data_IF_343039756919
#
_entry.id   IF_343039756919
#
_cell.length_a   1.000
_cell.length_b   1.000
_cell.length_c   1.000
_cell.angle_alpha   90.00
_cell.angle_beta   90.00
_cell.angle_gamma   90.00
#
_symmetry.space_group_name_H-M   'P 1'
#
loop_
_entity.id
_entity.type
_entity.pdbx_description
1 polymer ?
#
# COMPACT_ATOMS: atom_id res chain seq x y z
N UNK A 1 54.66 -31.95 76.19
CA UNK A 1 55.20 -33.35 75.14
C UNK A 1 54.39 -34.19 75.55
N UNK A 2 52.94 -33.91 74.70
CA UNK A 2 52.05 -35.58 74.50
C UNK A 2 52.66 -36.75 74.17
N UNK A 3 52.81 -37.68 74.92
CA UNK A 3 53.04 -39.47 73.76
C UNK A 3 52.86 -39.32 72.96
N UNK A 4 53.06 -39.47 72.07
CA UNK A 4 52.70 -39.65 70.53
C UNK A 4 52.47 -41.33 70.93
N UNK A 5 51.12 -41.58 71.04
CA UNK A 5 50.53 -42.91 71.05
C UNK A 5 51.25 -44.04 69.65
N UNK A 6 51.72 -44.75 69.98
CA UNK A 6 52.20 -45.34 68.79
C UNK A 6 50.98 -45.86 68.16
N UNK A 7 50.57 -45.57 66.82
CA UNK A 7 49.56 -46.40 66.16
C UNK A 7 49.79 -47.92 66.00
N UNK A 8 49.19 -48.71 66.33
CA UNK A 8 49.03 -50.07 66.45
C UNK A 8 48.36 -50.76 65.12
N UNK A 9 49.04 -51.53 64.47
CA UNK A 9 47.72 -52.28 63.71
C UNK A 9 46.30 -52.02 63.92
N UNK A 10 46.17 -52.46 65.15
CA UNK A 10 44.88 -52.27 65.57
C UNK A 10 43.98 -51.28 65.83
N UNK A 11 44.78 -50.35 65.79
CA UNK A 11 44.39 -48.95 66.10
C UNK A 11 43.97 -48.74 64.53
N UNK A 12 44.98 -48.46 63.63
CA UNK A 12 44.72 -48.62 62.32
C UNK A 12 43.36 -49.07 61.70
N UNK A 13 43.09 -50.51 61.70
CA UNK A 13 42.25 -51.59 61.06
C UNK A 13 40.70 -50.74 62.05
N UNK A 14 41.24 -50.26 63.06
CA UNK A 14 39.62 -49.78 63.78
C UNK A 14 39.01 -48.62 62.83
N UNK A 15 40.41 -47.38 62.80
CA UNK A 15 40.05 -46.27 61.91
C UNK A 15 39.60 -46.44 60.69
N UNK A 16 40.27 -47.80 59.89
CA UNK A 16 39.70 -47.76 58.50
C UNK A 16 38.59 -48.40 58.63
N UNK A 17 37.79 -49.28 59.43
CA UNK A 17 36.77 -50.31 59.40
C UNK A 17 35.98 -48.68 59.64
N UNK A 18 36.20 -47.56 60.68
CA UNK A 18 35.66 -46.49 60.62
C UNK A 18 34.79 -45.82 59.38
N UNK A 19 35.75 -45.58 58.77
CA UNK A 19 35.56 -44.67 57.47
C UNK A 19 35.39 -45.27 56.47
N UNK A 20 35.45 -46.83 56.09
CA UNK A 20 35.39 -47.59 55.41
C UNK A 20 34.49 -48.93 55.83
N UNK A 21 33.37 -48.63 56.06
CA UNK A 21 32.36 -49.89 56.65
C UNK A 21 31.93 -50.78 55.48
N UNK A 22 32.05 -50.42 54.48
CA UNK A 22 31.91 -50.94 53.19
C UNK A 22 32.84 -51.84 52.80
N UNK A 23 33.91 -51.92 53.37
CA UNK A 23 34.88 -52.39 52.87
C UNK A 23 36.07 -52.56 54.06
N UNK A 24 35.63 -53.77 55.03
CA UNK A 24 36.30 -53.64 56.16
C UNK A 24 37.53 -54.47 56.29
N UNK A 25 38.52 -54.30 57.08
CA UNK A 25 39.46 -54.93 57.15
C UNK A 25 39.98 -55.91 58.67
N UNK A 26 40.84 -56.78 58.21
CA UNK A 26 41.48 -57.56 59.30
C UNK A 26 42.82 -57.44 59.69
N UNK A 27 43.64 -57.49 60.33
CA UNK A 27 45.02 -58.30 60.30
C UNK A 27 45.59 -59.13 59.29
N UNK A 28 44.65 -59.97 59.03
CA UNK A 28 45.49 -61.09 58.30
C UNK A 28 45.41 -60.59 56.48
N UNK A 29 44.14 -59.90 56.60
CA UNK A 29 43.75 -59.10 55.31
C UNK A 29 45.43 -58.17 54.75
N UNK A 30 45.88 -57.69 55.24
CA UNK A 30 47.13 -56.75 55.37
C UNK A 30 48.35 -57.84 54.39
N UNK A 31 48.03 -59.42 54.67
CA UNK A 31 49.52 -59.99 53.70
C UNK A 31 48.15 -60.69 52.14
N UNK A 32 47.05 -60.60 52.20
CA UNK A 32 46.57 -60.63 51.04
C UNK A 32 46.47 -59.81 49.56
N UNK A 33 47.27 -59.69 48.68
CA UNK A 33 47.63 -58.94 47.62
C UNK A 33 46.16 -57.92 46.99
N UNK A 34 45.35 -58.81 46.73
CA UNK A 34 43.98 -58.78 46.45
C UNK A 34 43.24 -57.67 47.38
N UNK A 35 43.05 -57.77 48.91
CA UNK A 35 42.34 -57.14 49.47
C UNK A 35 43.13 -55.95 49.98
N UNK A 36 44.94 -55.97 49.97
CA UNK A 36 45.41 -54.29 50.20
C UNK A 36 45.32 -53.79 48.80
N UNK A 37 44.86 -54.56 47.67
CA UNK A 37 44.78 -53.68 46.51
C UNK A 37 43.33 -52.49 46.59
N UNK A 38 42.39 -53.56 46.47
CA UNK A 38 41.21 -53.29 46.84
C UNK A 38 41.16 -52.02 48.35
N UNK A 39 41.83 -52.41 48.92
CA UNK A 39 41.74 -50.66 50.25
C UNK A 39 42.26 -49.93 49.33
N UNK A 40 43.51 -50.23 48.98
CA UNK A 40 44.12 -48.54 47.78
C UNK A 40 42.95 -48.23 47.15
N UNK A 41 42.07 -48.92 46.53
CA UNK A 41 41.00 -48.50 45.55
C UNK A 41 40.46 -47.51 46.19
N UNK A 42 39.53 -47.86 47.13
CA UNK A 42 38.62 -46.81 48.35
C UNK A 42 39.61 -45.83 48.78
N UNK A 43 40.67 -45.85 48.74
CA UNK A 43 41.59 -44.61 49.25
C UNK A 43 41.84 -43.90 48.01
N UNK A 44 41.71 -44.07 47.01
CA UNK A 44 41.75 -43.98 45.27
C UNK A 44 40.22 -43.00 44.79
N UNK A 45 39.49 -43.24 44.99
CA UNK A 45 38.19 -43.33 44.93
C UNK A 45 37.96 -41.66 45.81
N UNK A 46 38.30 -41.83 47.18
CA UNK A 46 38.13 -40.82 48.14
C UNK A 46 39.09 -39.52 47.68
N UNK A 47 40.40 -39.68 47.21
CA UNK A 47 41.31 -38.96 46.60
C UNK A 47 40.96 -38.53 44.91
N UNK A 48 39.88 -38.92 44.40
CA UNK A 48 39.20 -38.37 43.48
C UNK A 48 40.28 -38.81 42.23
N UNK A 49 41.01 -39.96 42.19
CA UNK A 49 41.91 -41.07 41.49
C UNK A 49 40.93 -41.77 40.96
N UNK A 50 41.00 -41.66 39.40
CA UNK A 50 40.11 -42.78 38.49
C UNK A 50 40.57 -44.02 38.44
N UNK A 51 40.28 -44.99 38.96
CA UNK A 51 40.32 -46.49 38.92
C UNK A 51 40.61 -47.13 37.62
N UNK A 52 39.78 -46.39 36.54
CA UNK A 52 39.93 -46.94 35.14
C UNK A 52 40.95 -46.20 34.42
N UNK A 53 41.85 -45.34 35.42
CA UNK A 53 43.30 -44.93 34.44
C UNK A 53 43.87 -45.83 35.24
N UNK A 54 43.72 -46.31 36.30
CA UNK A 54 44.52 -47.25 36.91
C UNK A 54 44.90 -48.44 36.58
N UNK A 55 43.17 -49.00 35.72
CA UNK A 55 43.30 -50.29 35.84
C UNK A 55 43.36 -50.18 34.00
N UNK A 56 43.68 -49.00 33.01
CA UNK A 56 43.70 -48.84 32.04
C UNK A 56 45.18 -49.83 31.60
N UNK A 57 45.63 -50.03 30.19
CA UNK A 57 46.70 -50.33 29.71
C UNK A 57 46.98 -48.72 28.99
N UNK A 58 48.29 -49.26 28.78
CA UNK A 58 49.31 -47.88 28.40
C UNK A 58 48.63 -47.38 27.09
N UNK A 59 48.90 -46.50 26.64
CA UNK A 59 48.29 -45.72 24.97
C UNK A 59 48.56 -46.41 23.82
N UNK A 60 47.94 -46.59 23.20
CA UNK A 60 48.40 -47.63 21.82
C UNK A 60 49.71 -47.10 20.78
N UNK A 61 49.66 -46.47 21.07
CA UNK A 61 51.10 -45.73 20.58
C UNK A 61 52.40 -46.18 21.31
N UNK A 62 52.28 -46.48 22.66
CA UNK A 62 53.21 -46.95 23.92
C UNK A 62 53.02 -48.47 24.20
N UNK A 63 52.52 -49.09 23.15
CA UNK A 63 52.54 -50.75 23.63
C UNK A 63 53.48 -51.30 22.49
N UNK A 64 53.85 -52.08 22.61
CA UNK A 64 54.70 -53.23 22.05
C UNK A 64 53.54 -54.73 22.05
N UNK A 65 54.09 -55.18 21.10
CA UNK A 65 54.01 -57.38 20.71
C UNK A 65 54.12 -58.07 22.03
N UNK A 66 54.80 -57.62 23.14
CA UNK A 66 55.07 -58.12 24.02
C UNK A 66 53.93 -57.67 25.58
N UNK A 67 53.57 -56.38 25.27
CA UNK A 67 52.28 -55.53 26.34
C UNK A 67 51.43 -56.37 26.57
N UNK A 68 51.31 -57.20 25.57
CA UNK A 68 49.72 -58.25 26.37
C UNK A 68 50.27 -59.23 27.48
N UNK A 69 51.70 -59.72 26.98
CA UNK A 69 51.72 -60.87 27.98
C UNK A 69 51.74 -60.28 29.51
N UNK A 70 51.50 -58.97 29.84
CA UNK A 70 51.66 -58.46 31.16
C UNK A 70 50.76 -57.55 31.80
N UNK A 71 49.52 -57.96 30.78
CA UNK A 71 48.36 -57.32 31.12
C UNK A 71 47.71 -57.38 32.75
N UNK A 72 47.94 -58.09 33.72
CA UNK A 72 47.32 -58.89 34.69
C UNK A 72 48.21 -58.18 35.43
N UNK A 73 49.96 -57.78 35.28
CA UNK A 73 50.58 -56.91 36.09
C UNK A 73 50.42 -54.93 35.96
N UNK A 74 49.72 -54.86 34.97
CA UNK A 74 49.50 -53.17 34.84
C UNK A 74 48.53 -52.73 35.93
N UNK A 75 47.67 -53.07 36.45
CA UNK A 75 47.08 -52.38 37.83
C UNK A 75 48.51 -52.40 38.92
N UNK A 76 48.87 -53.43 38.98
CA UNK A 76 49.73 -53.41 40.32
C UNK A 76 50.59 -52.47 40.17
N UNK A 77 51.71 -52.19 38.41
CA UNK A 77 52.44 -51.40 37.90
C UNK A 77 51.96 -49.86 37.93
N UNK A 78 50.80 -49.50 37.82
CA UNK A 78 49.65 -48.00 37.72
C UNK A 78 50.05 -47.93 38.96
N UNK A 79 48.98 -48.89 40.21
CA UNK A 79 48.99 -48.33 41.65
C UNK A 79 50.38 -48.03 42.01
N UNK A 80 51.42 -48.69 41.66
CA UNK A 80 52.84 -48.62 42.47
C UNK A 80 52.98 -47.23 41.54
N UNK A 81 53.03 -46.40 40.48
CA UNK A 81 53.28 -45.03 40.30
C UNK A 81 53.17 -44.44 40.67
N UNK A 82 51.26 -44.17 40.79
CA UNK A 82 50.29 -43.41 41.29
C UNK A 82 50.88 -42.86 42.97
N UNK A 83 51.31 -44.19 43.06
CA UNK A 83 51.09 -44.04 45.08
C UNK A 83 52.75 -43.41 45.23
N UNK A 84 53.76 -44.13 44.36
CA UNK A 84 54.90 -43.08 43.93
C UNK A 84 55.17 -41.77 43.62
N UNK A 85 54.18 -41.29 42.79
CA UNK A 85 53.74 -39.91 42.37
C UNK A 85 53.47 -38.92 43.77
N UNK A 86 52.14 -39.06 44.34
CA UNK A 86 51.51 -39.23 45.79
C UNK A 86 52.59 -38.49 46.66
N UNK A 87 53.72 -39.95 46.87
CA UNK A 87 54.84 -39.60 47.97
C UNK A 87 56.01 -38.94 47.47
N UNK A 88 56.21 -38.61 46.12
CA UNK A 88 57.12 -37.97 45.53
C UNK A 88 57.88 -36.35 46.08
N UNK A 89 57.05 -35.98 46.40
CA UNK A 89 56.70 -34.82 47.89
C UNK A 89 57.32 -35.19 48.76
N UNK A 90 57.07 -36.16 49.81
CA UNK A 90 57.73 -36.73 50.62
C UNK A 90 58.92 -37.14 50.83
N UNK A 91 59.98 -36.80 50.89
CA UNK A 91 61.66 -36.71 51.08
C UNK A 91 62.17 -38.23 51.96
N UNK A 92 60.96 -38.52 53.27
CA UNK A 92 61.45 -38.98 54.04
C UNK A 92 60.49 -40.43 53.85
N UNK A 93 59.65 -40.78 52.33
CA UNK A 93 59.26 -42.27 52.49
C UNK A 93 60.03 -43.14 51.26
N UNK A 94 60.63 -44.36 51.62
CA UNK A 94 61.08 -44.54 50.77
C UNK A 94 60.32 -45.41 49.29
N UNK A 95 60.58 -45.02 48.35
CA UNK A 95 59.75 -45.71 47.21
C UNK A 95 59.66 -46.66 47.07
N UNK A 96 58.30 -47.18 46.76
CA UNK A 96 57.43 -47.98 46.82
C UNK A 96 57.73 -49.32 45.67
N UNK A 97 57.82 -50.32 45.45
CA UNK A 97 57.98 -51.47 44.79
C UNK A 97 56.62 -52.05 44.33
N UNK A 98 56.15 -53.03 43.24
CA UNK A 98 55.22 -53.65 42.83
C UNK A 98 55.86 -54.81 43.99
N UNK A 99 56.96 -55.16 44.04
CA UNK A 99 56.91 -56.24 45.09
C UNK A 99 55.90 -56.53 46.03
N UNK A 100 56.03 -55.19 46.56
CA UNK A 100 55.13 -54.90 47.57
C UNK A 100 53.61 -55.16 47.88
N UNK A 101 53.76 -55.46 47.02
CA UNK A 101 51.79 -55.68 46.02
C UNK A 101 51.75 -57.00 46.03
N UNK A 102 52.53 -57.53 45.25
CA UNK A 102 52.80 -58.97 45.04
C UNK A 102 52.11 -60.06 45.80
N UNK A 103 53.56 -59.70 46.72
CA UNK A 103 54.12 -60.37 48.00
C UNK A 103 54.09 -59.31 49.52
N UNK A 104 52.43 -59.00 49.65
CA UNK A 104 52.58 -58.01 50.78
C UNK A 104 52.95 -59.16 52.76
N UNK A 105 53.63 -57.64 53.08
CA UNK A 105 53.89 -58.14 54.77
C UNK A 105 52.70 -57.10 55.43
N UNK A 106 52.09 -57.36 56.69
CA UNK A 106 51.58 -56.80 57.60
C UNK A 106 52.29 -55.58 57.73
N UNK A 107 53.62 -55.23 57.62
CA UNK A 107 54.43 -54.03 58.32
C UNK A 107 54.52 -53.47 57.09
N UNK A 108 54.77 -53.79 55.72
CA UNK A 108 54.69 -53.26 54.75
C UNK A 108 53.22 -52.67 53.90
N UNK A 109 52.41 -53.35 54.15
CA UNK A 109 50.72 -52.77 53.66
C UNK A 109 50.37 -52.08 54.54
N UNK A 110 50.85 -52.18 55.75
CA UNK A 110 50.15 -51.23 57.06
C UNK A 110 50.32 -49.65 56.80
N UNK A 111 52.09 -50.28 56.51
CA UNK A 111 52.74 -48.45 56.22
C UNK A 111 52.65 -47.99 54.96
N UNK A 112 52.18 -48.83 54.29
CA UNK A 112 51.65 -48.10 52.60
C UNK A 112 50.38 -47.07 52.74
N UNK A 113 49.29 -48.39 53.27
CA UNK A 113 47.89 -47.90 53.68
C UNK A 113 47.67 -46.66 54.55
N UNK A 114 48.72 -46.81 55.47
CA UNK A 114 48.39 -45.66 56.94
C UNK A 114 48.69 -44.33 56.25
N UNK A 115 49.63 -44.91 55.46
CA UNK A 115 50.65 -42.93 54.51
C UNK A 115 49.42 -42.49 53.56
N UNK A 116 48.73 -43.18 53.13
CA UNK A 116 47.25 -43.14 51.77
C UNK A 116 46.23 -42.71 53.11
N UNK A 117 46.42 -43.09 53.77
CA UNK A 117 44.82 -43.00 54.71
C UNK A 117 44.81 -41.72 54.98
N UNK A 118 45.79 -41.67 55.46
CA UNK A 118 46.27 -40.06 56.53
C UNK A 118 46.46 -38.97 56.06
N UNK A 119 47.02 -39.52 54.07
CA UNK A 119 46.84 -38.49 53.01
C UNK A 119 45.57 -38.32 52.69
N UNK A 120 44.56 -38.70 52.67
CA UNK A 120 43.25 -38.56 52.18
C UNK A 120 42.71 -38.24 53.64
N UNK A 121 42.71 -38.58 54.81
CA UNK A 121 42.29 -37.53 55.81
C UNK A 121 42.78 -36.24 55.61
N UNK A 122 43.62 -35.38 55.40
CA UNK A 122 44.29 -34.36 55.65
C UNK A 122 43.54 -34.02 54.35
N UNK A 123 43.72 -34.28 53.06
CA UNK A 123 42.66 -33.83 51.99
C UNK A 123 41.35 -33.36 52.01
N UNK A 124 40.41 -34.41 53.28
CA UNK A 124 38.93 -34.01 53.27
C UNK A 124 39.04 -33.04 54.12
N UNK A 125 40.13 -32.53 55.34
CA UNK A 125 40.10 -31.64 56.12
C UNK A 125 39.89 -30.17 55.28
N UNK A 126 41.68 -30.51 54.46
CA UNK A 126 41.80 -29.54 53.60
C UNK A 126 40.51 -28.67 52.69
N UNK A 127 39.99 -29.58 52.17
CA UNK A 127 38.79 -29.62 50.59
C UNK A 127 38.05 -29.14 52.01
N UNK A 128 37.15 -29.31 53.53
CA UNK A 128 36.19 -28.65 54.06
C UNK A 128 36.95 -27.03 54.49
N UNK A 129 38.29 -26.47 54.53
CA UNK A 129 38.29 -25.10 54.45
C UNK A 129 38.36 -24.22 53.39
N UNK A 130 38.45 -24.79 52.04
CA UNK A 130 38.37 -24.19 50.92
C UNK A 130 36.75 -24.42 50.65
N UNK A 131 35.82 -25.16 51.08
CA UNK A 131 34.28 -25.47 50.60
C UNK A 131 33.51 -23.76 50.92
N UNK A 132 33.87 -22.77 51.75
CA UNK A 132 33.38 -21.74 51.56
C UNK A 132 33.93 -20.75 50.45
N UNK A 133 35.03 -20.91 49.88
CA UNK A 133 35.33 -20.06 49.02
C UNK A 133 34.86 -20.86 47.49
N UNK A 134 34.55 -22.37 47.40
CA UNK A 134 34.63 -22.75 46.35
C UNK A 134 32.55 -22.45 45.68
N UNK A 135 32.15 -22.45 47.20
CA UNK A 135 30.90 -21.45 46.98
C UNK A 135 30.31 -20.46 46.77
N UNK A 136 31.17 -19.60 47.26
CA UNK A 136 31.24 -18.13 46.36
C UNK A 136 31.78 -17.88 45.35
N UNK A 137 32.77 -19.28 44.83
CA UNK A 137 32.93 -18.99 43.39
C UNK A 137 31.76 -19.59 42.55
N UNK A 138 30.89 -20.62 42.87
CA UNK A 138 30.02 -21.06 42.16
C UNK A 138 29.06 -19.67 42.29
N UNK A 139 28.69 -19.08 43.48
CA UNK A 139 27.23 -18.01 43.17
C UNK A 139 27.70 -17.23 42.68
N UNK A 140 29.43 -16.78 42.22
CA UNK A 140 30.09 -15.71 41.39
C UNK A 140 29.79 -15.88 39.56
N UNK A 141 29.67 -17.66 39.76
CA UNK A 141 29.86 -17.66 38.42
C UNK A 141 28.11 -17.93 37.86
N UNK A 142 27.10 -18.19 38.76
CA UNK A 142 25.57 -17.89 38.44
C UNK A 142 24.99 -16.02 38.69
N UNK A 143 25.59 -15.63 38.98
CA UNK A 143 25.54 -13.89 38.52
C UNK A 143 26.07 -13.68 37.85
N UNK A 144 27.12 -14.39 37.60
CA UNK A 144 27.67 -13.95 35.49
C UNK A 144 26.78 -14.18 34.77
N UNK A 145 26.88 -15.14 34.64
CA UNK A 145 25.73 -15.94 34.22
C UNK A 145 24.06 -15.38 33.81
N UNK A 146 23.28 -14.87 35.02
CA UNK A 146 22.17 -13.89 34.92
C UNK A 146 22.81 -12.83 34.41
N UNK A 147 23.90 -11.75 34.33
CA UNK A 147 23.83 -10.34 33.90
C UNK A 147 24.49 -11.09 32.14
N UNK A 148 24.90 -11.60 31.80
CA UNK A 148 25.20 -12.21 30.46
C UNK A 148 23.32 -12.71 29.70
N UNK A 149 22.55 -13.25 30.71
CA UNK A 149 21.20 -13.24 30.31
C UNK A 149 20.27 -12.05 29.91
N UNK A 150 20.60 -11.21 30.95
CA UNK A 150 20.25 -9.88 30.86
C UNK A 150 20.31 -8.81 30.21
N UNK A 151 22.04 -9.02 29.56
CA UNK A 151 22.59 -8.29 28.64
C UNK A 151 21.93 -8.94 27.12
N UNK A 152 21.76 -10.05 26.87
CA UNK A 152 21.08 -10.85 25.74
C UNK A 152 20.02 -10.24 25.36
N UNK A 153 18.76 -10.08 26.40
CA UNK A 153 17.66 -9.49 26.24
C UNK A 153 17.67 -8.02 25.81
N UNK A 154 18.59 -7.49 26.32
CA UNK A 154 18.46 -5.65 26.21
C UNK A 154 19.51 -5.40 24.54
N UNK A 155 20.02 -6.46 23.96
CA UNK A 155 20.19 -6.53 22.46
C UNK A 155 19.47 -6.78 21.98
N UNK A 156 18.48 -8.19 22.16
CA UNK A 156 17.23 -8.17 21.43
C UNK A 156 16.32 -7.21 21.58
N UNK A 157 15.90 -6.37 22.14
CA UNK A 157 14.66 -5.16 22.47
C UNK A 157 15.54 -3.99 21.88
N UNK A 158 17.22 -3.88 21.85
CA UNK A 158 17.91 -3.07 20.59
C UNK A 158 17.65 -3.16 19.09
N UNK A 159 17.88 -4.63 18.68
CA UNK A 159 17.25 -4.68 17.54
C UNK A 159 16.40 -4.73 17.05
N UNK A 160 14.83 -4.41 18.25
CA UNK A 160 14.02 -4.93 17.67
C UNK A 160 13.52 -3.60 17.45
N UNK A 161 13.97 -1.98 18.35
CA UNK A 161 14.06 -0.82 18.31
C UNK A 161 14.75 -0.41 16.95
N UNK A 162 15.45 -0.96 16.62
CA UNK A 162 16.41 -0.48 15.21
C UNK A 162 15.63 -1.07 14.24
N UNK A 163 15.18 -1.89 14.14
CA UNK A 163 14.08 -3.01 12.65
C UNK A 163 12.79 -1.85 13.11
N UNK A 164 11.88 -1.18 14.33
CA UNK A 164 10.57 -0.65 14.25
C UNK A 164 11.08 0.79 13.68
N UNK A 165 12.37 1.36 13.69
CA UNK A 165 13.13 2.80 13.77
C UNK A 165 13.20 2.38 11.95
N UNK A 166 13.68 1.80 11.35
CA UNK A 166 13.79 1.14 9.47
C UNK A 166 12.67 1.01 9.59
N UNK A 167 11.55 0.48 10.04
CA UNK A 167 9.90 0.46 9.43
C UNK A 167 9.82 2.04 8.92
N UNK A 168 9.67 2.77 9.96
CA UNK A 168 9.44 3.75 10.25
C UNK A 168 9.87 4.93 9.33
N UNK A 169 11.14 4.51 8.78
CA UNK A 169 12.01 5.77 8.17
C UNK A 169 11.63 5.12 6.52
N UNK A 170 11.07 3.79 6.03
CA UNK A 170 11.24 3.61 5.31
C UNK A 170 9.30 4.46 4.81
N UNK A 171 8.59 3.96 5.93
CA UNK A 171 7.05 4.75 5.75
C UNK A 171 7.06 6.23 5.22
N UNK A 172 8.20 6.77 6.45
CA UNK A 172 8.26 8.62 6.19
C UNK A 172 8.84 8.75 4.95
N UNK A 173 9.65 7.98 3.80
CA UNK A 173 9.95 7.62 2.37
C UNK A 173 8.61 7.77 1.70
N UNK A 174 8.15 6.51 2.11
CA UNK A 174 6.76 6.64 0.92
C UNK A 174 5.78 7.49 0.73
N UNK A 175 5.64 8.23 1.97
CA UNK A 175 4.94 9.67 2.66
C UNK A 175 5.46 10.47 1.39
N UNK A 176 6.22 10.61 1.84
CA UNK A 176 7.63 11.94 1.14
C UNK A 176 7.41 11.81 -0.49
N UNK A 177 7.61 10.46 -1.10
CA UNK A 177 7.07 10.52 -2.74
C UNK A 177 5.78 10.80 -2.85
N UNK A 178 5.01 9.98 -2.51
CA UNK A 178 3.07 10.29 -2.66
C UNK A 178 3.05 11.96 -2.26
N UNK A 179 3.96 12.51 -1.06
CA UNK A 179 3.81 14.30 -1.15
C UNK A 179 4.40 14.66 -2.55
N UNK A 180 5.23 14.72 -3.00
CA UNK A 180 6.00 14.99 -4.03
C UNK A 180 4.46 14.56 -5.09
N UNK A 181 4.71 13.55 -5.55
CA UNK A 181 3.74 13.15 -6.72
C UNK A 181 2.56 14.41 -6.65
N UNK A 182 1.25 14.63 -5.37
CA UNK A 182 0.63 15.06 -4.92
C UNK A 182 1.14 16.55 -5.82
N UNK A 183 2.03 17.16 -4.84
CA UNK A 183 2.51 18.23 -5.10
C UNK A 183 2.80 18.96 -6.36
N UNK A 184 2.93 17.67 -7.57
CA UNK A 184 3.22 17.57 -8.83
C UNK A 184 1.48 17.50 -9.49
N UNK A 185 1.32 16.67 -9.27
CA UNK A 185 -0.32 16.76 -9.49
C UNK A 185 -1.07 17.83 -9.77
N UNK A 186 -0.89 18.87 -8.44
CA UNK A 186 -1.56 20.01 -7.77
C UNK A 186 -0.91 21.15 -8.57
N UNK A 187 0.41 21.06 -9.19
CA UNK A 187 0.93 22.02 -10.13
C UNK A 187 0.72 21.84 -11.91
N UNK A 188 0.07 20.71 -11.95
CA UNK A 188 -0.29 20.49 -13.37
C UNK A 188 -2.03 20.91 -13.32
N UNK A 189 -2.54 20.41 -12.05
CA UNK A 189 -4.58 21.11 -12.36
C UNK A 189 -3.94 22.61 -11.85
N UNK A 190 -3.44 23.60 -11.26
CA UNK A 190 -3.38 24.61 -11.55
C UNK A 190 -2.75 25.15 -12.84
N UNK A 191 -2.00 25.03 -13.35
CA UNK A 191 -1.56 25.44 -15.08
C UNK A 191 -2.68 24.96 -15.45
N UNK A 192 -3.40 24.05 -15.91
CA UNK A 192 -4.75 23.53 -16.64
C UNK A 192 -5.74 24.53 -16.10
N UNK A 193 -6.20 24.72 -15.12
CA UNK A 193 -7.20 26.16 -14.39
C UNK A 193 -6.42 26.90 -15.11
N UNK A 194 -5.33 27.78 -15.16
CA UNK A 194 -4.74 28.95 -15.49
C UNK A 194 -4.63 29.15 -16.75
N UNK A 195 -5.03 27.70 -17.66
CA UNK A 195 -5.20 27.93 -18.67
C UNK A 195 -6.74 27.85 -19.42
N UNK A 196 -7.39 27.17 -18.57
CA UNK A 196 -8.95 27.16 -18.93
C UNK A 196 -10.13 28.56 -18.42
N UNK A 197 -8.80 29.07 -17.23
CA UNK A 197 -9.23 31.06 -17.01
C UNK A 197 -9.37 31.79 -18.31
N UNK A 198 -7.48 31.87 -18.39
CA UNK A 198 -7.43 32.45 -19.86
C UNK A 198 -8.22 32.33 -21.19
N UNK A 199 -8.45 31.03 -21.50
CA UNK A 199 -9.90 30.66 -22.60
C UNK A 199 -11.07 31.38 -21.85
N UNK A 200 -11.49 30.80 -20.74
CA UNK A 200 -12.89 31.95 -20.15
C UNK A 200 -12.83 33.06 -20.69
N UNK A 201 -11.51 34.40 -19.86
CA UNK A 201 -11.50 35.64 -20.19
C UNK A 201 -11.44 36.01 -21.80
N UNK A 202 -10.86 34.95 -22.99
CA UNK A 202 -10.89 35.43 -24.08
C UNK A 202 -12.34 35.44 -24.86
N UNK A 203 -13.17 33.92 -24.25
CA UNK A 203 -14.82 33.83 -24.32
C UNK A 203 -15.40 35.14 -24.21
N UNK A 204 -15.14 35.16 -22.62
CA UNK A 204 -16.26 36.48 -22.23
C UNK A 204 -15.59 37.98 -23.07
N UNK A 205 -14.28 38.16 -23.30
CA UNK A 205 -14.23 39.20 -24.81
C UNK A 205 -14.89 39.46 -25.72
N UNK A 206 -15.01 37.98 -26.30
CA UNK A 206 -15.54 37.86 -27.59
C UNK A 206 -17.01 37.94 -27.53
N UNK A 207 -17.85 37.33 -26.32
CA UNK A 207 -19.20 37.95 -26.30
C UNK A 207 -19.25 39.13 -25.81
N UNK A 208 -18.66 40.08 -25.20
CA UNK A 208 -18.74 41.30 -24.82
C UNK A 208 -18.36 42.34 -26.05
N UNK A 209 -17.58 41.77 -27.33
CA UNK A 209 -17.38 42.42 -28.57
C UNK A 209 -19.03 42.18 -29.34
N UNK A 210 -19.48 41.00 -29.13
CA UNK A 210 -20.93 40.29 -30.14
C UNK A 210 -22.33 40.87 -29.43
N UNK A 211 -22.20 41.52 -27.82
CA UNK A 211 -22.98 42.24 -27.66
C UNK A 211 -22.81 43.90 -28.18
N UNK A 212 -21.86 44.45 -27.93
CA UNK A 212 -21.70 45.49 -28.60
C UNK A 212 -22.50 45.68 -29.92
N UNK A 213 -21.93 44.42 -30.82
CA UNK A 213 -21.87 44.83 -32.06
C UNK A 213 -23.82 44.40 -32.29
N UNK A 214 -24.70 43.60 -31.40
CA UNK A 214 -25.67 43.82 -31.40
C UNK A 214 -26.83 44.47 -30.89
N UNK A 215 -25.75 45.64 -30.08
CA UNK A 215 -26.92 46.64 -29.42
C UNK A 215 -26.66 47.93 -30.42
N UNK A 216 -25.64 47.98 -31.30
CA UNK A 216 -25.04 49.07 -32.64
C UNK A 216 -26.46 48.59 -33.73
N UNK A 217 -26.81 46.93 -34.02
CA UNK A 217 -27.34 46.54 -35.04
C UNK A 217 -28.81 46.74 -34.42
N UNK A 218 -29.18 46.76 -32.84
CA UNK A 218 -30.70 46.97 -32.61
C UNK A 218 -30.77 48.17 -32.90
N UNK A 219 -30.07 49.24 -32.43
CA UNK A 219 -29.86 50.79 -32.65
C UNK A 219 -30.48 51.12 -34.23
N UNK A 220 -29.32 50.65 -35.45
CA UNK A 220 -29.58 50.85 -36.55
C UNK A 220 -31.19 50.25 -37.14
N UNK A 221 -31.95 49.06 -36.39
CA UNK A 221 -33.21 48.41 -37.11
C UNK A 221 -33.87 49.79 -36.56
N UNK A 222 -33.64 49.86 -35.15
CA UNK A 222 -34.60 51.07 -34.62
C UNK A 222 -35.06 52.32 -35.47
N UNK A 223 -33.56 52.67 -35.36
CA UNK A 223 -33.90 53.83 -36.72
C UNK A 223 -34.26 53.52 -37.60
N UNK A 224 -34.29 52.62 -38.05
CA UNK A 224 -34.79 52.31 -39.77
C UNK A 224 -36.44 52.04 -39.49
N UNK A 225 -37.09 51.53 -38.76
CA UNK A 225 -38.06 51.31 -38.06
C UNK A 225 -38.80 52.60 -37.92
N UNK A 226 -38.15 53.61 -37.00
CA UNK A 226 -38.63 55.14 -36.98
C UNK A 226 -38.65 55.43 -38.38
N UNK A 227 -37.69 55.37 -39.44
CA UNK A 227 -37.58 56.26 -40.93
C UNK A 227 -38.95 55.50 -41.79
N UNK A 228 -39.45 54.20 -41.29
CA UNK A 228 -40.51 53.70 -42.32
C UNK A 228 -41.28 54.07 -41.67
N UNK A 229 -41.44 54.27 -40.12
CA UNK A 229 -42.69 54.84 -39.65
C UNK A 229 -43.15 56.49 -39.90
N UNK A 230 -42.01 56.96 -40.74
CA UNK A 230 -41.89 58.13 -40.65
C UNK A 230 -42.67 58.46 -42.23
N UNK A 231 -41.66 57.90 -43.01
CA UNK A 231 -41.97 57.97 -44.91
C UNK A 231 -43.66 57.16 -44.82
N UNK A 232 -44.06 56.66 -43.86
CA UNK A 232 -45.42 56.00 -43.77
C UNK A 232 -46.53 57.25 -43.41
N UNK A 233 -45.97 58.33 -42.77
CA UNK A 233 -46.85 58.86 -42.04
C UNK A 233 -46.60 60.45 -43.66
N UNK A 234 -45.41 60.89 -44.33
CA UNK A 234 -45.29 61.40 -44.70
C UNK A 234 -46.48 61.25 -46.55
N UNK A 235 -46.21 59.57 -46.70
CA UNK A 235 -47.34 59.06 -47.57
C UNK A 235 -48.69 59.69 -47.19
N UNK A 236 -49.29 59.65 -46.75
CA UNK A 236 -50.30 60.55 -45.78
C UNK A 236 -51.02 61.74 -46.25
N UNK A 237 -49.49 62.87 -46.27
CA UNK A 237 -49.97 64.01 -47.18
C UNK A 237 -49.40 64.48 -48.54
N UNK A 238 -49.10 63.54 -49.18
CA UNK A 238 -48.96 63.19 -50.58
C UNK A 238 -50.39 62.46 -51.34
N UNK A 239 -50.86 61.82 -50.23
CA UNK A 239 -52.67 61.84 -50.75
C UNK A 239 -53.62 62.87 -50.78
N UNK A 240 -53.44 63.99 -50.34
CA UNK A 240 -53.99 65.01 -50.70
C UNK A 240 -53.31 65.75 -52.05
N UNK A 241 -52.37 66.03 -52.21
CA UNK A 241 -51.80 66.50 -53.79
C UNK A 241 -52.04 65.48 -54.61
N UNK A 242 -52.16 64.51 -54.48
CA UNK A 242 -52.96 63.14 -55.74
C UNK A 242 -54.41 63.31 -56.04
N UNK A 243 -55.02 63.51 -54.78
CA UNK A 243 -56.38 64.30 -54.48
C UNK A 243 -56.83 65.48 -55.34
N UNK A 244 -56.17 66.36 -55.43
CA UNK A 244 -56.05 67.75 -55.85
C UNK A 244 -55.75 67.47 -57.80
N UNK A 245 -54.53 66.96 -57.77
CA UNK A 245 -54.59 66.50 -59.00
C UNK A 245 -55.22 65.77 -59.88
N UNK A 246 -56.18 64.89 -58.93
CA UNK A 246 -57.51 64.28 -59.48
C UNK A 246 -59.15 64.60 -59.82
N UNK A 247 -58.78 65.95 -59.03
CA UNK A 247 -59.89 66.66 -58.76
C UNK A 247 -59.65 67.88 -59.83
N UNK A 248 -58.66 68.64 -60.46
CA UNK A 248 -58.39 69.43 -60.87
C UNK A 248 -58.21 68.68 -62.76
N UNK A 249 -58.13 67.33 -62.45
CA UNK A 249 -57.99 66.54 -64.08
C UNK A 249 -59.75 66.04 -64.08
N UNK A 250 -60.50 65.79 -63.07
CA UNK A 250 -61.88 65.69 -63.23
C UNK A 250 -62.16 67.02 -63.97
N UNK A 251 -62.16 68.07 -63.81
CA UNK A 251 -62.66 69.72 -63.91
C UNK A 251 -62.04 69.46 -65.17
N UNK A 252 -61.17 69.68 -66.12
CA UNK A 252 -60.49 69.29 -67.03
C UNK A 252 -61.34 68.91 -67.85
N UNK A 253 -61.56 67.37 -67.50
CA UNK A 253 -62.43 66.41 -68.80
C UNK A 253 -63.95 67.36 -68.68
N UNK A 254 -64.59 68.10 -67.56
CA UNK A 254 -65.80 68.45 -67.56
C UNK A 254 -66.10 70.18 -68.54
N UNK A 255 -64.96 70.68 -68.74
CA UNK A 255 -65.09 72.04 -69.20
C UNK A 255 -64.56 71.05 -70.87
N UNK A 256 -63.75 70.46 -71.27
CA UNK A 256 -63.61 69.41 -72.65
C UNK A 256 -65.11 68.86 -72.89
N UNK A 257 -65.86 68.26 -72.15
CA UNK A 257 -67.21 67.84 -72.10
C UNK A 257 -67.91 69.06 -72.94
N UNK A 258 -67.94 70.03 -72.63
CA UNK A 258 -68.52 71.41 -72.73
C UNK A 258 -68.62 71.83 -73.78
N UNK A 259 -67.22 72.27 -73.80
CA UNK A 259 -66.34 72.49 -75.22
C UNK A 259 -66.78 71.59 -76.64
N UNK A 260 -66.88 70.18 -76.48
CA UNK A 260 -67.61 69.44 -76.99
C UNK A 260 -69.01 69.59 -77.47
N UNK A 261 -69.46 69.95 -76.51
CA UNK A 261 -71.16 70.51 -76.93
C UNK A 261 -71.48 71.53 -77.32
N UNK A 262 -70.67 72.69 -77.13
CA UNK A 262 -70.80 74.02 -77.90
C UNK A 262 -70.18 73.94 -79.61
N UNK A 263 -68.85 72.74 -79.74
CA UNK A 263 -69.06 72.28 -81.19
C UNK A 263 -70.07 71.56 -81.83
N UNK A 264 -70.51 70.41 -81.15
CA UNK A 264 -71.96 69.92 -81.60
C UNK A 264 -72.89 70.91 -81.98
N UNK A 265 -73.09 71.90 -81.16
CA UNK A 265 -74.11 72.67 -81.05
C UNK A 265 -73.20 73.81 -82.55
N UNK A 266 -72.42 73.87 -82.94
CA UNK A 266 -71.67 74.48 -83.65
C UNK A 266 -71.98 74.23 -85.36
N UNK A 267 -71.51 72.92 -85.30
CA UNK A 267 -72.01 71.55 -86.48
C UNK A 267 -73.54 71.55 -86.82
N UNK A 268 -74.45 71.05 -85.63
CA UNK A 268 -75.62 71.44 -86.02
C UNK A 268 -76.71 72.69 -86.91
N UNK A 269 -75.43 73.69 -86.19
CA UNK A 269 -75.92 75.51 -86.92
C UNK A 269 -74.88 75.50 -88.77
N UNK A 270 -74.11 74.49 -88.51
CA UNK A 270 -73.18 74.50 -90.04
C UNK A 270 -73.92 73.84 -91.12
N UNK A 271 -74.56 72.74 -90.60
CA UNK A 271 -76.04 71.29 -91.17
C UNK A 271 -76.86 72.15 -91.64
N UNK A 272 -77.21 73.17 -90.95
CA UNK A 272 -78.48 73.75 -91.78
C UNK A 272 -78.54 74.86 -92.57
N UNK A 273 -76.91 75.39 -92.21
CA UNK A 273 -76.43 76.18 -93.71
C UNK A 273 -76.33 75.83 -94.76
N UNK A 274 -76.13 74.55 -94.75
CA UNK A 274 -75.43 73.61 -96.10
C UNK A 274 -76.80 72.93 -96.64
N UNK A 275 -77.96 73.07 -95.90
CA UNK A 275 -79.66 72.69 -96.23
C UNK A 275 -79.78 74.07 -97.49
N UNK A 276 -79.55 75.22 -97.01
CA UNK A 276 -80.45 75.77 -98.20
C UNK A 276 -78.87 76.53 -99.25
N UNK A 277 -77.90 75.76 -99.28
CA UNK A 277 -77.04 75.82 -100.56
C UNK A 277 -77.43 74.85 -101.20
N UNK A 278 -78.11 73.90 -101.01
CA UNK A 278 -78.79 72.71 -102.48
C UNK A 278 -79.80 72.48 -102.83
N UNK A 279 -80.14 73.99 -103.42
CA UNK A 279 -81.45 74.17 -104.31
C UNK A 279 -80.97 75.12 -105.69
N UNK A 280 -80.15 75.13 -106.26
CA UNK A 280 -80.17 75.46 -107.69
C UNK A 280 -79.04 74.86 -108.19
N UNK A 281 -78.68 73.97 -108.63
CA UNK A 281 -78.75 73.17 -110.80
C UNK A 281 -77.96 72.29 -110.91
N UNK A 282 -78.52 71.23 -111.39
CA UNK A 282 -78.13 70.37 -112.10
C UNK A 282 -77.74 70.32 -113.13
N UNK A 283 -76.04 70.59 -113.71
CA UNK A 283 -75.34 70.84 -115.23
C UNK A 283 -74.12 70.13 -114.82
N UNK A 284 -73.57 69.16 -114.57
CA UNK A 284 -72.73 68.30 -114.96
C UNK A 284 -72.72 67.14 -114.91
N UNK A 285 -73.84 66.47 -115.41
CA UNK A 285 -73.30 65.02 -115.88
C UNK A 285 -72.12 64.87 -116.59
N UNK A 286 -72.28 63.90 -116.96
CA UNK A 286 -71.61 63.13 -118.25
C UNK A 286 -69.72 64.14 -118.25
N UNK A 287 -68.96 63.79 -117.71
CA UNK A 287 -67.63 64.31 -118.11
C UNK A 287 -66.22 62.87 -117.22
N UNK A 288 -66.46 62.40 -116.37
CA UNK A 288 -65.53 61.70 -116.38
C UNK A 288 -66.15 60.26 -115.46
N UNK A 289 -67.38 59.70 -115.58
CA UNK A 289 -67.26 58.14 -115.79
C UNK A 289 -66.35 57.33 -116.62
N UNK A 290 -65.85 57.64 -117.02
CA UNK A 290 -65.08 56.54 -118.32
C UNK A 290 -63.24 56.51 -117.67
N UNK A 291 -62.86 56.74 -116.60
CA UNK A 291 -61.80 56.74 -115.85
C UNK A 291 -62.15 55.36 -114.37
N UNK A 292 -63.90 55.16 -114.49
CA UNK A 292 -63.81 53.81 -113.65
C UNK A 292 -63.73 52.95 -114.83
N UNK A 293 -63.14 51.64 -114.11
CA UNK A 293 -63.37 49.95 -114.40
C UNK A 293 -63.30 49.65 -115.98
N UNK A 294 -62.29 48.92 -115.47
CA UNK A 294 -62.17 47.47 -116.29
C UNK A 294 -60.71 47.69 -116.23
N UNK A 295 -59.96 47.16 -115.47
CA UNK A 295 -59.90 45.80 -114.73
C UNK A 295 -59.14 45.82 -113.57
N UNK A 296 -59.18 44.97 -112.04
CA UNK A 296 -59.45 44.03 -112.54
C UNK A 296 -58.13 42.90 -112.35
N UNK A 297 -57.54 42.30 -111.84
CA UNK A 297 -58.11 41.52 -110.34
C UNK A 297 -56.49 40.97 -110.02
N UNK A 298 -56.68 40.60 -108.45
CA UNK A 298 -56.04 39.90 -107.75
C UNK A 298 -54.47 40.18 -107.28
N UNK A 299 -54.22 40.55 -106.27
CA UNK A 299 -54.45 39.49 -105.18
C UNK A 299 -54.06 40.45 -103.69
N UNK A 300 -55.62 40.38 -102.65
CA UNK A 300 -55.31 39.71 -101.70
C UNK A 300 -54.87 39.92 -100.78
N UNK A 301 -55.36 40.59 -99.61
CA UNK A 301 -55.96 40.50 -98.08
C UNK A 301 -55.06 40.12 -96.95
N UNK A 302 -55.04 40.66 -96.34
CA UNK A 302 -54.85 40.66 -94.49
C UNK A 302 -54.97 41.72 -93.60
N UNK A 303 -55.60 42.25 -93.12
CA UNK A 303 -56.42 41.71 -92.28
C UNK A 303 -55.46 41.28 -91.33
N UNK A 304 -55.70 41.97 -89.89
CA UNK A 304 -55.69 41.85 -88.52
C UNK A 304 -54.63 41.25 -87.65
N UNK A 305 -54.50 41.84 -86.51
CA UNK A 305 -54.33 41.79 -84.77
C UNK A 305 -53.54 41.44 -84.28
N UNK A 306 -52.94 41.60 -83.09
CA UNK A 306 -52.73 41.46 -82.09
C UNK A 306 -51.07 40.97 -81.63
N UNK A 307 -50.35 41.38 -80.77
CA UNK A 307 -49.82 41.01 -79.58
C UNK A 307 -48.24 41.12 -79.05
N UNK A 308 -47.88 41.39 -78.51
CA UNK A 308 -46.34 41.10 -77.70
C UNK A 308 -44.98 41.31 -78.24
N UNK A 309 -44.42 41.88 -77.96
CA UNK A 309 -42.85 41.94 -77.17
C UNK A 309 -41.87 41.19 -77.81
N UNK A 310 -40.23 41.85 -77.94
CA UNK A 310 -39.28 41.79 -77.60
C UNK A 310 -38.66 40.33 -78.85
N UNK A 311 -37.80 41.65 -79.78
CA UNK A 311 -36.28 40.94 -80.44
C UNK A 311 -35.86 41.90 -80.91
N UNK A 312 -34.96 42.70 -80.04
CA UNK A 312 -33.38 42.87 -80.75
C UNK A 312 -32.46 42.69 -79.20
N UNK A 313 -31.79 41.28 -79.43
CA UNK A 313 -30.40 41.54 -78.90
C UNK A 313 -30.29 39.84 -78.99
N UNK A 314 -29.49 39.73 -79.91
CA UNK A 314 -29.03 37.95 -80.33
C UNK A 314 -27.98 37.66 -79.78
N UNK A 315 -27.03 38.69 -78.47
CA UNK A 315 -25.67 38.19 -78.57
C UNK A 315 -25.64 38.08 -77.01
N UNK A 316 -26.47 38.41 -76.16
CA UNK A 316 -26.76 38.69 -74.06
C UNK A 316 -27.16 36.70 -73.70
N UNK A 317 -28.05 36.56 -74.69
CA UNK A 317 -28.47 35.13 -74.26
C UNK A 317 -27.61 33.84 -74.06
N UNK A 318 -26.49 33.67 -74.79
CA UNK A 318 -25.48 32.47 -74.73
C UNK A 318 -24.10 32.95 -74.26
N UNK A 319 -24.02 33.83 -73.68
CA UNK A 319 -22.78 34.19 -72.80
C UNK A 319 -23.70 34.21 -71.11
N UNK A 320 -25.08 34.23 -71.00
CA UNK A 320 -25.60 34.27 -69.98
C UNK A 320 -25.81 32.76 -69.43
N UNK A 321 -26.13 31.86 -70.29
CA UNK A 321 -26.02 30.50 -70.35
C UNK A 321 -24.95 29.91 -70.39
N UNK A 322 -23.68 30.15 -70.75
CA UNK A 322 -22.35 29.85 -70.58
C UNK A 322 -22.03 29.90 -69.03
N UNK A 323 -22.35 31.63 -68.57
CA UNK A 323 -21.66 31.63 -67.29
C UNK A 323 -22.89 31.10 -66.20
N UNK A 324 -23.94 30.47 -66.34
CA UNK A 324 -24.82 29.98 -65.73
C UNK A 324 -24.15 28.24 -65.84
N UNK A 325 -23.93 27.93 -66.53
CA UNK A 325 -23.64 26.54 -66.77
C UNK A 325 -22.24 25.87 -66.26
N UNK A 326 -21.21 27.22 -66.37
CA UNK A 326 -20.18 27.10 -65.49
C UNK A 326 -20.29 27.26 -63.49
N UNK A 327 -21.25 28.62 -63.59
CA UNK A 327 -21.22 28.64 -62.03
C UNK A 327 -22.21 27.03 -61.79
N UNK A 328 -22.81 26.61 -62.29
CA UNK A 328 -23.64 25.23 -61.47
C UNK A 328 -22.91 24.11 -62.08
N UNK A 329 -21.66 24.18 -62.60
CA UNK A 329 -20.23 23.04 -62.61
C UNK A 329 -19.46 23.54 -61.31
N UNK A 330 -19.35 24.61 -61.35
CA UNK A 330 -18.49 24.97 -60.03
C UNK A 330 -19.74 24.85 -58.98
N UNK A 331 -20.55 25.23 -58.59
CA UNK A 331 -21.42 24.19 -57.88
C UNK A 331 -21.90 22.95 -57.36
N UNK A 332 -21.64 22.52 -58.35
CA UNK A 332 -21.62 20.99 -58.39
C UNK A 332 -20.36 20.72 -58.00
N UNK A 333 -19.15 21.14 -58.29
CA UNK A 333 -17.58 20.64 -57.63
C UNK A 333 -17.84 20.53 -56.08
N UNK A 334 -18.36 21.86 -56.12
CA UNK A 334 -18.41 22.24 -54.40
C UNK A 334 -19.50 21.31 -53.34
N UNK A 335 -20.02 20.85 -53.69
CA UNK A 335 -21.44 20.01 -53.63
C UNK A 335 -20.83 18.48 -53.61
N UNK A 336 -19.84 18.14 -54.97
CA UNK A 336 -19.08 16.57 -54.70
C UNK A 336 -17.55 16.66 -53.45
N UNK A 337 -17.26 18.23 -53.08
CA UNK A 337 -16.27 18.50 -52.24
C UNK A 337 -16.52 18.14 -50.83
N UNK A 338 -17.91 19.15 -50.71
CA UNK A 338 -18.72 18.82 -49.46
C UNK A 338 -19.22 17.88 -48.95
N UNK A 339 -20.16 17.03 -50.08
CA UNK A 339 -20.11 15.44 -49.96
C UNK A 339 -18.81 14.44 -49.17
N UNK A 340 -17.73 14.55 -49.89
CA UNK A 340 -16.78 13.99 -49.42
C UNK A 340 -15.64 14.08 -48.01
N UNK A 341 -15.97 15.79 -47.53
CA UNK A 341 -15.28 16.01 -46.46
C UNK A 341 -16.48 15.77 -45.40
N UNK A 342 -17.82 15.32 -45.73
CA UNK A 342 -18.50 15.07 -44.70
C UNK A 342 -19.10 13.29 -44.50
N UNK A 343 -18.67 12.92 -46.08
CA UNK A 343 -18.01 10.94 -45.77
C UNK A 343 -16.79 10.75 -44.70
N UNK A 344 -15.75 11.66 -45.35
CA UNK A 344 -14.77 11.53 -44.32
C UNK A 344 -14.40 12.20 -42.47
N UNK A 345 -15.69 13.11 -42.31
CA UNK A 345 -16.32 13.03 -41.07
C UNK A 345 -16.79 12.30 -40.51
N UNK A 346 -17.85 11.73 -41.06
CA UNK A 346 -18.48 10.31 -40.55
C UNK A 346 -17.27 9.27 -40.52
N UNK A 347 -16.47 8.86 -41.29
CA UNK A 347 -15.39 7.81 -40.81
C UNK A 347 -14.74 8.34 -39.97
N UNK A 348 -14.32 9.14 -39.94
CA UNK A 348 -13.35 9.59 -38.65
C UNK A 348 -14.07 9.34 -37.23
N UNK A 349 -15.31 10.27 -37.14
CA UNK A 349 -16.06 9.89 -35.75
C UNK A 349 -16.74 8.45 -35.54
N UNK A 350 -16.95 7.54 -36.39
CA UNK A 350 -16.97 6.38 -36.43
C UNK A 350 -15.85 5.26 -35.73
N UNK A 351 -14.55 5.59 -36.20
CA UNK A 351 -13.41 5.39 -35.56
C UNK A 351 -12.85 5.64 -34.43
N UNK A 352 -13.68 7.19 -33.90
CA UNK A 352 -13.40 7.83 -32.51
C UNK A 352 -14.27 6.79 -31.36
N UNK A 353 -15.30 6.64 -32.15
CA UNK A 353 -16.11 5.83 -31.35
C UNK A 353 -15.82 4.71 -30.89
N UNK A 354 -14.85 3.50 -32.22
CA UNK A 354 -14.92 2.51 -31.72
C UNK A 354 -13.54 2.66 -31.33
N UNK A 355 -12.76 3.47 -30.76
CA UNK A 355 -11.68 3.73 -30.17
C UNK A 355 -12.21 4.39 -28.86
N UNK A 356 -13.09 4.67 -28.42
CA UNK A 356 -13.57 5.06 -27.48
C UNK A 356 -13.98 4.04 -26.59
N UNK A 357 -14.84 3.11 -27.53
CA UNK A 357 -15.70 1.89 -26.83
C UNK A 357 -14.43 1.06 -26.40
N UNK A 358 -12.90 0.65 -27.12
CA UNK A 358 -12.32 -0.03 -27.00
C UNK A 358 -11.81 0.31 -25.29
N UNK A 359 -11.58 1.56 -25.23
CA UNK A 359 -10.85 2.05 -24.51
C UNK A 359 -11.59 2.06 -22.91
N UNK A 360 -13.00 2.34 -23.06
CA UNK A 360 -14.13 1.74 -21.82
C UNK A 360 -14.09 0.17 -21.46
N UNK A 361 -13.79 -0.68 -22.57
CA UNK A 361 -13.88 -1.57 -22.24
C UNK A 361 -12.50 -2.10 -21.36
N UNK A 362 -11.60 -1.74 -21.73
CA UNK A 362 -10.26 -1.74 -21.25
C UNK A 362 -10.36 -1.33 -19.47
N UNK A 363 -10.70 -0.39 -19.44
CA UNK A 363 -10.82 0.63 -18.31
C UNK A 363 -11.94 -0.50 -17.27
N UNK A 364 -13.20 -1.24 -17.93
CA UNK A 364 -13.91 -1.63 -16.68
C UNK A 364 -13.13 -2.89 -16.24
N UNK A 365 -12.51 -3.92 -17.41
CA UNK A 365 -11.22 -4.93 -17.22
C UNK A 365 -10.55 -4.52 -16.14
N UNK A 366 -9.88 -3.29 -16.07
CA UNK A 366 -8.93 -3.08 -15.25
C UNK A 366 -9.80 -2.68 -13.57
N UNK A 367 -10.81 -2.29 -14.00
CA UNK A 367 -11.73 -1.83 -12.64
C UNK A 367 -12.53 -3.01 -12.17
N UNK A 368 -13.12 -4.32 -12.59
CA UNK A 368 -12.90 -5.70 -12.30
C UNK A 368 -12.06 -6.53 -11.78
N UNK A 369 -10.26 -6.05 -12.10
CA UNK A 369 -9.55 -7.01 -12.05
C UNK A 369 -8.72 -5.81 -10.03
N UNK A 370 -9.43 -4.40 -10.33
CA UNK A 370 -9.07 -4.25 -9.19
C UNK A 370 -9.83 -4.37 -8.14
N UNK A 371 -11.20 -4.38 -8.22
CA UNK A 371 -12.15 -4.70 -7.50
C UNK A 371 -11.98 -6.31 -6.87
N UNK A 372 -11.40 -7.38 -7.84
CA UNK A 372 -11.23 -8.45 -7.14
C UNK A 372 -10.03 -8.69 -6.19
N UNK A 373 -9.12 -7.73 -6.71
CA UNK A 373 -7.80 -7.61 -5.60
C UNK A 373 -8.09 -7.30 -4.33
N UNK A 374 -9.04 -5.97 -4.45
CA UNK A 374 -9.89 -5.29 -2.98
C UNK A 374 -10.42 -6.63 -2.37
N UNK A 375 -11.69 -7.38 -2.73
CA UNK A 375 -11.79 -8.11 -2.31
C UNK A 375 -11.47 -9.20 -1.61
N UNK A 376 -10.42 -9.42 -2.44
CA UNK A 376 -9.18 -10.67 -1.86
C UNK A 376 -8.63 -9.98 -0.18
N UNK A 377 -8.11 -8.98 -0.69
CA UNK A 377 -7.76 -8.33 0.67
C UNK A 377 -8.48 -8.06 1.24
N UNK A 378 -9.41 -7.63 1.58
CA UNK A 378 -10.91 -7.50 2.48
C UNK A 378 -10.54 -8.81 2.69
N UNK A 379 -10.96 -9.67 2.30
CA UNK A 379 -11.34 -11.55 3.12
C UNK A 379 -10.10 -11.50 3.84
N UNK A 380 -8.65 -11.44 3.30
CA UNK A 380 -7.59 -12.14 4.16
C UNK A 380 -7.20 -10.96 5.62
N UNK A 381 -7.62 -10.04 5.08
CA UNK A 381 -7.64 -8.80 6.30
C UNK A 381 -8.85 -9.61 7.76
N UNK A 382 -10.31 -9.54 7.10
CA UNK A 382 -11.15 -10.08 7.92
C UNK A 382 -10.84 -11.92 8.62
N UNK A 383 -9.36 -12.56 8.13
CA UNK A 383 -9.09 -13.84 8.76
C UNK A 383 -8.45 -13.53 9.43
N UNK A 384 -7.51 -12.45 9.44
CA UNK A 384 -6.44 -12.20 10.45
C UNK A 384 -7.25 -11.35 11.74
N UNK A 385 -7.84 -10.73 11.74
CA UNK A 385 -8.68 -9.96 12.28
C UNK A 385 -9.49 -11.05 13.58
N UNK A 386 -9.89 -12.51 12.46
CA UNK A 386 -10.26 -13.70 13.57
C UNK A 386 -9.44 -14.29 14.51
N UNK A 387 -8.36 -13.90 13.43
CA UNK A 387 -7.30 -15.13 14.32
C UNK A 387 -6.57 -14.69 15.34
N UNK A 388 -6.44 -12.97 15.38
CA UNK A 388 -6.35 -12.07 16.64
C UNK A 388 -7.63 -12.22 17.80
N UNK A 389 -8.80 -12.09 17.46
CA UNK A 389 -9.51 -12.40 18.13
C UNK A 389 -9.68 -13.70 18.90
N UNK A 390 -9.20 -14.56 18.31
CA UNK A 390 -8.76 -16.32 18.87
C UNK A 390 -7.45 -16.21 19.75
N UNK A 391 -6.71 -15.78 19.37
CA UNK A 391 -5.11 -15.49 20.27
C UNK A 391 -5.37 -14.35 21.72
N UNK A 392 -6.33 -13.29 21.17
CA UNK A 392 -6.26 -12.77 22.31
C UNK A 392 -7.19 -13.62 23.70
N UNK A 393 -8.47 -14.43 23.20
CA UNK A 393 -9.01 -14.86 23.73
C UNK A 393 -8.34 -16.29 24.40
N UNK A 394 -6.97 -16.56 24.45
CA UNK A 394 -6.12 -17.90 24.35
C UNK A 394 -5.55 -16.94 25.65
N UNK A 395 -5.15 -15.90 25.34
CA UNK A 395 -4.42 -15.01 26.42
C UNK A 395 -5.27 -14.84 27.66
N UNK A 396 -6.34 -13.91 27.61
CA UNK A 396 -6.91 -13.92 28.62
C UNK A 396 -7.09 -14.99 29.48
N UNK A 397 -7.66 -16.36 28.81
CA UNK A 397 -8.04 -17.54 29.60
C UNK A 397 -6.46 -17.73 30.30
N UNK A 398 -5.37 -17.83 29.58
CA UNK A 398 -4.37 -17.88 30.53
C UNK A 398 -3.73 -17.65 31.36
N UNK A 399 -4.32 -15.93 31.14
CA UNK A 399 -3.72 -14.78 32.42
C UNK A 399 -4.47 -14.82 33.23
N UNK A 400 -6.57 -15.38 32.97
CA UNK A 400 -7.19 -15.55 34.11
C UNK A 400 -6.52 -16.72 35.06
N UNK A 401 -6.55 -18.21 34.84
CA UNK A 401 -5.48 -19.32 35.06
C UNK A 401 -4.27 -18.91 35.37
N UNK A 402 -3.21 -17.64 35.56
CA UNK A 402 -1.91 -17.57 36.04
C UNK A 402 -2.27 -16.79 37.16
N UNK A 403 -3.59 -15.96 37.16
CA UNK A 403 -4.24 -15.45 38.45
C UNK A 403 -4.42 -16.12 39.60
N UNK A 404 -5.34 -17.12 39.53
CA UNK A 404 -5.85 -18.16 40.41
C UNK A 404 -4.42 -19.13 40.66
N UNK A 405 -3.38 -19.40 40.09
CA UNK A 405 -2.64 -20.34 40.46
C UNK A 405 -1.61 -19.31 41.22
N UNK A 406 -1.41 -17.74 41.06
CA UNK A 406 -0.71 -17.08 42.13
C UNK A 406 -1.67 -16.59 43.58
N UNK A 407 -3.12 -16.56 43.16
CA UNK A 407 -4.08 -16.44 43.98
C UNK A 407 -3.77 -17.97 45.67
N UNK A 408 -3.90 -19.09 44.82
CA UNK A 408 -3.70 -20.53 45.06
C UNK A 408 -1.87 -19.84 46.07
N UNK A 409 -1.35 -19.87 45.26
CA UNK A 409 0.61 -19.64 45.86
C UNK A 409 0.35 -18.73 47.31
N UNK A 410 -0.09 -17.79 47.06
CA UNK A 410 -0.53 -16.44 48.20
C UNK A 410 -0.78 -17.11 49.23
N UNK A 411 -2.36 -18.06 49.06
CA UNK A 411 -2.78 -18.70 50.41
C UNK A 411 -2.20 -19.85 51.12
N UNK A 412 -1.34 -20.41 50.25
CA UNK A 412 -0.32 -21.72 50.66
C UNK A 412 0.57 -20.98 51.37
N UNK A 413 1.05 -19.90 51.32
CA UNK A 413 2.17 -18.96 51.93
C UNK A 413 1.51 -18.59 52.93
N UNK A 414 0.28 -17.80 53.26
CA UNK A 414 -0.04 -17.63 54.36
C UNK A 414 -0.46 -18.52 55.28
N UNK A 415 -1.16 -19.55 54.73
CA UNK A 415 -1.33 -20.43 55.57
C UNK A 415 -0.20 -21.57 56.07
N UNK A 416 0.76 -21.35 55.52
CA UNK A 416 2.40 -21.73 55.78
C UNK A 416 2.95 -20.78 56.98
N UNK A 417 2.66 -19.59 56.81
CA UNK A 417 3.14 -18.31 57.80
C UNK A 417 2.37 -18.24 59.10
N UNK A 418 1.24 -18.88 59.28
CA UNK A 418 0.31 -18.92 60.08
C UNK A 418 0.58 -20.39 61.18
N UNK A 419 0.66 -21.44 60.51
CA UNK A 419 1.38 -22.78 61.00
C UNK A 419 2.66 -22.56 61.34
N UNK A 420 3.54 -22.05 61.16
CA UNK A 420 5.17 -21.91 62.12
C UNK A 420 4.41 -20.59 62.97
N UNK A 421 3.95 -19.42 63.00
CA UNK A 421 3.55 -18.13 64.14
C UNK A 421 2.88 -19.71 65.19
N UNK A 422 1.62 -20.16 64.58
CA UNK A 422 1.53 -21.74 66.09
C UNK A 422 2.24 -22.49 66.54
N UNK A 423 3.21 -22.83 66.03
CA UNK A 423 4.16 -23.87 66.04
C UNK A 423 5.20 -22.96 67.01
N UNK A 424 5.70 -21.47 66.56
CA UNK A 424 6.49 -20.75 67.56
C UNK A 424 5.93 -20.56 68.99
N UNK A 425 4.37 -20.13 68.84
CA UNK A 425 3.64 -19.65 70.04
C UNK A 425 3.12 -20.53 71.47
N UNK A 426 3.50 -21.99 70.99
CA UNK A 426 3.31 -23.16 71.09
C UNK A 426 5.13 -23.63 71.67
N UNK A 427 5.73 -23.15 71.16
CA UNK A 427 7.25 -23.25 71.52
C UNK A 427 7.48 -22.19 72.89
N UNK A 428 7.12 -21.39 72.79
CA UNK A 428 6.77 -20.03 73.63
C UNK A 428 6.01 -20.70 75.04
N UNK A 429 5.28 -20.52 75.14
CA UNK A 429 4.53 -21.10 76.02
C UNK A 429 4.93 -22.81 76.64
N UNK A 430 5.43 -23.37 75.74
CA UNK A 430 6.12 -24.40 76.60
C UNK A 430 7.22 -24.05 77.34
N UNK A 431 7.66 -23.44 77.03
CA UNK A 431 9.32 -22.77 77.63
C UNK A 431 8.95 -22.23 78.67
N UNK A 432 7.79 -20.86 78.57
CA UNK A 432 7.77 -20.11 79.66
C UNK A 432 7.09 -21.37 81.07
N UNK A 433 6.03 -22.03 80.62
CA UNK A 433 6.20 -23.18 81.38
C UNK A 433 6.50 -24.01 81.95
N UNK A 434 7.72 -24.00 81.81
CA UNK A 434 9.11 -24.79 82.08
C UNK A 434 9.69 -23.97 82.99
N UNK A 435 9.47 -22.85 82.39
CA UNK A 435 10.71 -21.60 83.71
C UNK A 435 9.73 -21.15 84.60
N UNK A 436 8.30 -21.68 84.67
CA UNK A 436 6.95 -21.49 86.02
C UNK A 436 7.78 -22.79 86.62
N UNK A 437 7.59 -23.69 86.38
CA UNK A 437 7.61 -24.99 87.52
C UNK A 437 9.45 -25.22 87.66
N UNK A 438 10.52 -24.60 87.10
CA UNK A 438 11.67 -24.30 87.46
C UNK A 438 11.38 -23.39 88.88
N UNK A 439 10.78 -22.30 88.55
CA UNK A 439 10.32 -21.28 89.84
C UNK A 439 9.73 -21.90 90.65
N UNK A 440 9.13 -22.21 90.87
CA UNK A 440 8.39 -22.95 92.10
C UNK A 440 8.55 -24.20 92.39
N UNK A 441 9.66 -24.88 92.14
CA UNK A 441 10.45 -26.02 92.17
C UNK A 441 11.65 -25.38 93.52
N UNK A 442 12.31 -23.92 93.15
CA UNK A 442 13.23 -23.42 94.00
C UNK A 442 12.49 -22.75 95.07
N UNK A 443 10.82 -22.09 95.27
CA UNK A 443 10.73 -21.67 96.72
C UNK A 443 10.06 -22.48 97.13
N UNK A 444 10.16 -24.41 96.84
CA UNK A 444 10.35 -25.07 98.23
C UNK A 444 11.44 -25.78 99.03
#
# INVERSE_FOLDING_TARGET
MEKAQAFTVENFISNWNGDFPNYPMTAADLKIPHTVMGALFQVFDRLGIDRDAILAAPPEENRNDHTVYYWDLLPVINMTRVINHLVSVMPQVSTISVTHFLQPTSITSRSILLLLFNLMLFNEERLKDIAPQEEELFAKTDQVKTLEDRKNRLLEMLNEQAEQKGKREERLEKLNEDIQQFEDELKQEKEAHDEDKQELEAVLKENHQIEVVLEKKKGIRDAILAEVARKKALRVYDAEDIKAQAEQAAQNVQEAEEKLNTLRATLMQKENSLKNLQTIKPSLDTANNLLHEIMKVSESLKDYESGDLDSDSKEGELDVLNTELSELQAALSELKTTREEASLKRQESQAKRQQEKTLAQSALRDAEEKDKKSRESSKKALQRTQEIKEATARYEKSKAEGLDTLAKMREEFINGLNAIEEALLKKVTEAEKRIEDKLRNRNL
#
